data_IF_455335916099
#
_entry.id   IF_455335916099
#
_cell.length_a   1.000
_cell.length_b   1.000
_cell.length_c   1.000
_cell.angle_alpha   90.00
_cell.angle_beta   90.00
_cell.angle_gamma   90.00
#
_symmetry.space_group_name_H-M   'P 1'
#
loop_
_entity.id
_entity.type
_entity.pdbx_description
1 polymer ?
#
# COMPACT_ATOMS: atom_id res chain seq x y z
N UNK A 1 30.58 2.60 -17.73
CA UNK A 1 30.24 2.49 -16.42
C UNK A 1 28.95 3.08 -15.79
N UNK A 2 28.74 3.92 -16.22
CA UNK A 2 27.61 5.51 -15.87
C UNK A 2 26.34 4.50 -15.77
N UNK A 3 25.95 3.71 -16.18
CA UNK A 3 24.48 2.68 -16.71
C UNK A 3 24.30 1.79 -15.17
N UNK A 4 25.51 1.64 -14.50
CA UNK A 4 24.89 0.50 -13.22
C UNK A 4 24.50 1.09 -12.03
N UNK A 5 25.09 2.37 -11.90
CA UNK A 5 24.73 3.37 -10.40
C UNK A 5 23.49 3.87 -10.50
N UNK A 6 23.18 4.39 -12.04
CA UNK A 6 21.29 4.92 -12.36
C UNK A 6 20.33 3.58 -11.61
N UNK A 7 20.53 2.37 -12.44
CA UNK A 7 19.46 1.70 -12.23
C UNK A 7 19.82 1.11 -10.53
N UNK A 8 20.74 0.85 -10.35
CA UNK A 8 20.87 0.73 -8.47
C UNK A 8 19.82 1.63 -7.92
N UNK A 9 20.23 3.10 -8.21
CA UNK A 9 19.22 4.07 -7.88
C UNK A 9 17.93 3.77 -7.52
N UNK A 10 17.42 3.35 -8.81
CA UNK A 10 16.24 3.69 -9.01
C UNK A 10 15.49 1.93 -8.34
N UNK A 11 16.19 0.76 -8.28
CA UNK A 11 16.12 -0.53 -7.48
C UNK A 11 15.85 -0.30 -6.08
N UNK A 12 16.85 0.72 -5.33
CA UNK A 12 16.70 0.98 -4.33
C UNK A 12 15.79 1.91 -4.06
N UNK A 13 15.33 2.81 -4.62
CA UNK A 13 14.09 3.93 -4.36
C UNK A 13 13.02 3.46 -4.14
N UNK A 14 12.92 1.88 -5.60
CA UNK A 14 11.10 1.01 -5.47
C UNK A 14 11.35 0.42 -3.96
N UNK A 15 12.42 -0.34 -3.90
CA UNK A 15 12.48 -1.46 -2.73
C UNK A 15 12.11 -0.40 -1.46
N UNK A 16 13.01 0.85 -1.41
CA UNK A 16 13.02 1.58 -0.34
C UNK A 16 10.97 2.05 0.05
N UNK A 17 10.66 2.11 -1.49
CA UNK A 17 9.46 2.67 -1.57
C UNK A 17 8.38 1.51 -0.68
N UNK A 18 8.91 0.13 -1.82
CA UNK A 18 7.54 -0.98 -1.22
C UNK A 18 7.37 -1.01 0.28
N UNK A 19 9.23 -1.11 1.38
CA UNK A 19 9.25 -1.38 2.86
C UNK A 19 8.30 -0.22 2.88
N UNK A 20 8.32 0.91 2.82
CA UNK A 20 7.95 2.12 3.41
C UNK A 20 6.09 2.13 3.41
N UNK A 21 5.63 1.60 1.86
CA UNK A 21 4.27 1.40 1.64
C UNK A 21 3.25 0.22 2.39
N UNK A 22 4.35 -1.14 2.96
CA UNK A 22 4.41 -2.24 3.67
C UNK A 22 4.04 -1.94 5.24
N UNK A 23 5.06 -1.11 5.57
CA UNK A 23 4.92 -0.39 7.23
C UNK A 23 4.02 0.18 7.37
N UNK A 24 3.66 1.24 6.24
CA UNK A 24 2.28 2.63 6.62
C UNK A 24 1.06 1.60 6.38
N UNK A 25 1.11 0.80 5.58
CA UNK A 25 -0.70 0.07 5.72
C UNK A 25 -0.49 -0.73 7.13
N UNK A 26 0.41 -1.64 7.78
CA UNK A 26 0.61 -2.34 8.55
C UNK A 26 0.31 -1.48 9.66
N UNK A 27 1.10 -0.44 9.79
CA UNK A 27 0.57 1.08 11.07
C UNK A 27 -0.76 1.53 11.20
N UNK A 28 -0.87 1.67 9.60
CA UNK A 28 -2.76 2.41 9.71
C UNK A 28 -3.53 0.77 10.27
N UNK A 29 -3.06 0.15 9.74
CA UNK A 29 -4.47 -1.18 9.89
C UNK A 29 -4.23 -1.37 11.99
N UNK A 30 -3.06 -1.24 12.27
CA UNK A 30 -3.46 -1.80 13.36
C UNK A 30 -3.78 -0.50 14.33
N UNK A 31 -3.32 0.76 14.10
CA UNK A 31 -4.41 1.99 14.90
C UNK A 31 -5.89 1.74 14.85
N UNK A 32 -6.48 1.66 13.32
CA UNK A 32 -7.93 1.60 13.45
C UNK A 32 -8.47 0.07 13.81
N UNK A 33 -7.62 -0.65 14.18
CA UNK A 33 -8.09 -1.34 15.01
C UNK A 33 -8.03 -1.27 16.89
N UNK A 34 -7.34 -0.81 17.01
CA UNK A 34 -6.88 0.14 18.15
C UNK A 34 -7.93 0.69 18.98
N UNK A 35 -8.73 1.77 17.91
CA UNK A 35 -9.59 2.47 17.75
C UNK A 35 -10.72 1.91 17.58
N UNK A 36 -10.85 0.78 17.04
CA UNK A 36 -12.22 0.45 16.99
C UNK A 36 -12.39 -0.47 18.17
N UNK A 37 -11.11 -0.97 18.99
CA UNK A 37 -11.16 -2.09 20.40
C UNK A 37 -11.64 -0.64 21.30
N UNK A 38 -11.05 0.82 21.46
CA UNK A 38 -11.47 1.13 22.76
C UNK A 38 -12.95 1.69 22.34
N UNK A 39 -13.30 1.80 21.12
CA UNK A 39 -14.72 2.06 21.20
C UNK A 39 -15.33 1.37 21.68
N UNK A 40 -15.40 -0.25 21.01
CA UNK A 40 -16.49 -1.17 21.78
C UNK A 40 -15.95 -1.19 23.33
N UNK A 41 -15.08 -1.16 23.93
CA UNK A 41 -14.80 -1.30 25.21
C UNK A 41 -15.60 -0.30 25.92
N UNK A 42 -15.70 0.90 25.12
CA UNK A 42 -16.10 2.37 25.82
C UNK A 42 -17.93 2.11 25.85
N UNK A 43 -18.39 1.61 24.49
CA UNK A 43 -20.00 1.78 24.28
C UNK A 43 -20.37 0.31 24.72
N UNK A 44 -20.85 0.32 26.40
CA UNK A 44 -21.90 -0.46 26.77
C UNK A 44 -22.94 -0.94 26.03
N UNK A 45 -23.66 -0.50 24.95
CA UNK A 45 -24.80 -1.21 24.61
C UNK A 45 -24.31 -1.76 23.08
N UNK A 46 -22.98 -1.71 22.66
CA UNK A 46 -22.32 -2.71 21.43
C UNK A 46 -22.15 -4.18 22.24
N UNK A 47 -22.74 -4.61 21.98
CA UNK A 47 -22.39 -6.48 22.45
C UNK A 47 -20.98 -7.47 21.30
N UNK A 48 -20.90 -6.98 20.25
CA UNK A 48 -19.26 -7.07 19.44
C UNK A 48 -18.78 -5.76 18.68
N UNK A 49 -17.50 -5.93 18.38
CA UNK A 49 -17.13 -5.02 17.29
C UNK A 49 -16.61 -6.00 16.66
N UNK A 50 -16.46 -5.30 14.97
CA UNK A 50 -16.03 -6.50 13.96
C UNK A 50 -14.54 -5.58 13.38
N UNK A 51 -13.73 -6.76 13.30
CA UNK A 51 -12.13 -6.50 13.15
C UNK A 51 -12.01 -6.55 11.48
N UNK A 52 -12.62 -7.25 10.91
CA UNK A 52 -13.04 -7.53 9.43
C UNK A 52 -13.32 -6.57 8.35
N UNK A 53 -12.98 -5.51 8.49
CA UNK A 53 -12.87 -4.62 7.52
C UNK A 53 -12.12 -4.11 6.15
N UNK A 54 -12.26 -3.39 5.20
CA UNK A 54 -11.88 -3.49 4.35
C UNK A 54 -10.42 -3.33 4.78
N UNK A 55 -9.98 -3.10 5.55
CA UNK A 55 -7.69 -3.08 4.97
C UNK A 55 -7.52 -4.83 5.23
N UNK A 56 -8.14 -5.30 6.19
CA UNK A 56 -7.98 -6.26 6.66
C UNK A 56 -8.05 -7.68 4.85
N UNK A 57 -9.16 -7.16 4.23
CA UNK A 57 -9.50 -8.18 3.76
C UNK A 57 -9.08 -6.86 2.06
N UNK A 58 -10.09 -6.18 1.27
CA UNK A 58 -9.35 -6.09 0.04
C UNK A 58 -7.77 -4.69 0.40
N UNK A 59 -7.83 -4.48 1.44
CA UNK A 59 -6.93 -3.36 1.40
C UNK A 59 -5.69 -4.17 1.31
N UNK A 60 -5.85 -5.24 2.21
CA UNK A 60 -4.51 -6.52 2.24
C UNK A 60 -4.25 -6.87 0.78
N UNK A 61 -5.25 -7.29 -0.01
CA UNK A 61 -4.82 -7.89 -0.95
C UNK A 61 -4.60 -7.10 -2.18
N UNK A 62 -4.63 -5.79 -2.06
CA UNK A 62 -4.27 -4.48 -3.09
C UNK A 62 -2.75 -4.25 -2.27
N UNK A 63 -2.62 -4.53 -1.15
CA UNK A 63 -1.22 -4.05 -0.79
C UNK A 63 -0.12 -4.91 -1.59
N UNK A 64 -0.53 -6.34 -1.17
CA UNK A 64 0.23 -7.61 -2.30
C UNK A 64 -0.03 -7.40 -3.11
N UNK A 65 -0.71 -6.96 -4.34
CA UNK A 65 -0.69 -6.57 -6.03
C UNK A 65 0.22 -5.20 -5.70
N UNK A 66 0.39 -4.38 -5.08
CA UNK A 66 1.39 -3.26 -5.37
C UNK A 66 2.59 -3.55 -4.94
N UNK A 67 3.13 -4.34 -4.28
CA UNK A 67 4.63 -5.82 -4.06
C UNK A 67 4.57 -5.80 -4.86
N UNK A 68 4.19 -6.73 -5.84
CA UNK A 68 4.12 -7.84 -6.81
C UNK A 68 4.54 -6.78 -7.94
N UNK A 69 3.74 -5.55 -8.09
CA UNK A 69 4.33 -4.84 -9.57
C UNK A 69 5.37 -4.16 -9.25
N UNK A 70 5.93 -3.98 -7.57
CA UNK A 70 7.24 -3.03 -7.81
C UNK A 70 8.06 -4.26 -7.96
N UNK A 71 7.92 -5.15 -7.35
CA UNK A 71 9.14 -6.28 -7.62
C UNK A 71 9.15 -7.01 -9.27
N UNK A 72 8.13 -6.98 -9.66
CA UNK A 72 8.14 -7.03 -11.11
C UNK A 72 8.94 -5.82 -12.06
N UNK A 73 8.53 -4.40 -11.49
CA UNK A 73 9.46 -3.44 -11.81
C UNK A 73 10.81 -3.56 -11.85
N UNK A 74 11.39 -4.08 -10.15
CA UNK A 74 13.02 -4.27 -10.07
C UNK A 74 13.53 -5.25 -11.12
N UNK A 75 12.31 -6.26 -11.06
CA UNK A 75 13.12 -7.68 -12.26
C UNK A 75 13.31 -6.82 -13.42
N UNK A 76 12.44 -6.23 -13.91
CA UNK A 76 13.03 -5.73 -15.65
C UNK A 76 13.64 -4.45 -15.77
N UNK A 77 14.00 -3.83 -14.47
CA UNK A 77 15.31 -2.42 -14.59
C UNK A 77 16.17 -3.23 -14.82
N UNK A 78 16.09 -4.30 -14.11
CA UNK A 78 17.75 -5.37 -13.63
C UNK A 78 18.13 -6.06 -15.11
N UNK A 79 16.86 -5.94 -16.20
CA UNK A 79 17.16 -7.07 -17.49
C UNK A 79 17.66 -6.06 -18.73
N UNK A 80 17.15 -4.46 -18.14
CA UNK A 80 17.09 -3.56 -19.48
C UNK A 80 18.02 -2.53 -19.49
N UNK A 81 17.97 -1.96 -20.77
CA UNK A 81 19.10 -0.53 -20.54
C UNK A 81 18.76 0.66 -20.01
N UNK A 82 19.84 1.59 -20.43
CA UNK A 82 19.38 2.68 -18.74
C UNK A 82 17.97 3.71 -19.00
N UNK A 83 17.57 3.74 -20.78
CA UNK A 83 16.45 4.56 -21.14
C UNK A 83 15.48 3.75 -20.74
N UNK A 84 15.73 2.77 -20.79
CA UNK A 84 14.28 1.77 -20.58
C UNK A 84 14.09 1.23 -18.88
N UNK A 85 14.96 1.40 -18.57
CA UNK A 85 14.77 1.36 -16.70
C UNK A 85 14.06 2.49 -16.52
N UNK A 86 14.42 3.62 -17.15
CA UNK A 86 13.81 4.85 -16.26
C UNK A 86 12.48 4.51 -16.93
N UNK A 87 12.20 4.56 -17.89
CA UNK A 87 10.69 4.54 -18.50
C UNK A 87 9.69 3.85 -17.69
N UNK A 88 10.55 2.51 -16.95
CA UNK A 88 9.78 1.30 -16.29
C UNK A 88 9.65 2.20 -14.71
N UNK A 89 10.74 2.36 -14.23
CA UNK A 89 10.42 3.40 -12.85
C UNK A 89 9.06 4.15 -12.80
N UNK A 90 9.10 5.27 -14.21
CA UNK A 90 8.42 6.03 -13.82
C UNK A 90 6.99 5.82 -13.94
N UNK A 91 6.73 4.75 -14.96
CA UNK A 91 5.44 4.01 -15.33
C UNK A 91 5.10 3.21 -13.83
N UNK A 92 5.61 2.85 -12.67
CA UNK A 92 5.64 2.20 -11.77
C UNK A 92 4.94 3.03 -10.52
N UNK A 93 6.06 4.30 -10.30
CA UNK A 93 5.66 5.66 -9.38
C UNK A 93 4.01 5.78 -9.96
N UNK A 94 4.30 6.15 -11.33
CA UNK A 94 2.39 6.46 -11.21
C UNK A 94 1.60 5.58 -11.19
N UNK A 95 1.36 4.41 -11.10
CA UNK A 95 0.61 3.20 -11.03
C UNK A 95 -0.04 3.13 -9.68
N UNK A 96 1.64 3.00 -9.21
CA UNK A 96 1.28 3.36 -7.14
C UNK A 96 0.75 4.32 -7.18
N UNK A 97 1.10 5.37 -7.54
CA UNK A 97 0.31 7.03 -7.18
C UNK A 97 -1.36 6.97 -7.14
N UNK A 98 -1.76 5.91 -8.20
CA UNK A 98 -2.89 6.08 -8.87
C UNK A 98 -3.55 5.00 -7.44
N UNK A 99 -2.61 3.87 -7.57
CA UNK A 99 -3.33 2.80 -6.75
C UNK A 99 -3.75 3.36 -5.42
N UNK A 100 -2.66 4.24 -4.45
CA UNK A 100 -2.83 4.68 -3.43
C UNK A 100 -3.72 5.94 -3.34
N UNK A 101 -4.05 6.32 -3.92
CA UNK A 101 -5.13 7.41 -4.00
C UNK A 101 -6.69 6.95 -4.01
N UNK A 102 -6.79 5.52 -5.14
CA UNK A 102 -7.76 5.16 -4.97
C UNK A 102 -8.20 4.04 -3.70
N UNK A 103 -6.83 3.48 -3.06
CA UNK A 103 -7.08 3.27 -1.62
C UNK A 103 -7.95 4.35 -0.53
N UNK A 104 -6.67 5.56 -0.27
CA UNK A 104 -7.49 6.49 -0.11
C UNK A 104 -9.28 6.49 0.23
N UNK A 105 -9.49 7.06 -0.88
CA UNK A 105 -11.27 7.12 -1.47
C UNK A 105 -12.00 5.74 -1.08
N UNK A 106 -11.82 4.49 -1.35
CA UNK A 106 -12.55 3.54 -0.72
C UNK A 106 -11.84 3.19 0.67
N UNK A 107 -10.88 3.41 1.73
CA UNK A 107 -10.81 3.39 2.89
C UNK A 107 -11.58 4.48 3.25
N UNK A 108 -11.69 5.70 2.79
CA UNK A 108 -13.07 6.60 3.38
C UNK A 108 -14.01 6.43 3.35
N UNK A 109 -14.76 5.95 2.03
CA UNK A 109 -15.92 5.68 1.91
C UNK A 109 -16.46 4.14 2.75
N UNK A 110 -15.36 3.39 3.33
CA UNK A 110 -15.53 2.02 3.81
C UNK A 110 -16.16 2.37 5.66
N UNK A 111 -15.54 3.80 6.01
CA UNK A 111 -15.35 3.90 6.77
C UNK A 111 -17.08 4.46 7.06
N UNK A 112 -17.56 5.30 6.26
CA UNK A 112 -19.27 6.25 5.93
C UNK A 112 -19.87 4.68 6.15
N UNK A 113 -19.92 3.33 5.18
CA UNK A 113 -20.92 2.81 5.17
C UNK A 113 -20.70 1.89 7.15
N UNK A 114 -20.11 1.82 7.53
CA UNK A 114 -20.14 0.88 9.08
C UNK A 114 -20.68 2.37 10.01
N UNK A 115 -21.22 3.85 10.07
CA UNK A 115 -21.59 4.36 10.44
C UNK A 115 -23.09 4.26 10.46
N UNK A 116 -23.70 3.50 9.25
CA UNK A 116 -24.90 3.18 9.40
C UNK A 116 -25.78 2.32 9.33
N UNK A 117 -25.33 1.52 10.19
CA UNK A 117 -25.39 0.04 10.54
C UNK A 117 -26.03 -0.37 11.95
#
# INVERSE_FOLDING_TARGET
MVSSDKRDVWRESLGAMKASLEKSYEFKTIVQEEEQLIQGLRDISKNYVVFSGYRRNDGKRRMNDIKSMIDSAIEEIDCCDSKEASSIYLQTLKAITMQTRWASILEDLSKYYHNFG
#
